data_IF_362322778874
#
_entry.id   IF_362322778874
#
_cell.length_a   1.000
_cell.length_b   1.000
_cell.length_c   1.000
_cell.angle_alpha   90.00
_cell.angle_beta   90.00
_cell.angle_gamma   90.00
#
_symmetry.space_group_name_H-M   'P 1'
#
loop_
_entity.id
_entity.type
_entity.pdbx_description
1 polymer ?
#
# COMPACT_ATOMS: atom_id res chain seq x y z
N UNK A 1 -36.83 -29.40 -11.43
CA UNK A 1 -36.18 -29.32 -10.23
C UNK A 1 -34.52 -28.28 -11.00
N UNK A 2 -34.47 -27.14 -10.94
CA UNK A 2 -33.52 -26.30 -11.93
C UNK A 2 -32.34 -25.95 -10.75
N UNK A 3 -31.17 -26.24 -10.71
CA UNK A 3 -30.18 -25.66 -9.91
C UNK A 3 -29.71 -24.61 -10.55
N UNK A 4 -29.59 -23.23 -9.50
CA UNK A 4 -29.59 -22.12 -9.80
C UNK A 4 -27.82 -22.19 -9.18
N UNK A 5 -27.60 -22.11 -10.79
CA UNK A 5 -26.00 -21.87 -10.53
C UNK A 5 -25.45 -20.07 -10.07
N UNK A 6 -24.96 -19.96 -8.68
CA UNK A 6 -24.75 -18.84 -7.85
C UNK A 6 -23.34 -18.40 -8.84
N UNK A 7 -23.30 -16.62 -9.66
CA UNK A 7 -22.37 -16.71 -10.37
C UNK A 7 -21.31 -15.92 -9.90
N UNK A 8 -19.95 -16.29 -9.64
CA UNK A 8 -18.67 -16.27 -9.14
C UNK A 8 -18.96 -14.68 -9.71
N UNK A 9 -18.58 -13.99 -8.91
CA UNK A 9 -17.69 -12.38 -9.02
C UNK A 9 -16.56 -12.42 -9.77
N UNK A 10 -16.46 -12.24 -11.00
CA UNK A 10 -15.30 -12.20 -11.91
C UNK A 10 -14.61 -10.66 -11.10
N UNK A 11 -13.28 -11.02 -10.41
CA UNK A 11 -12.87 -9.83 -10.07
C UNK A 11 -12.31 -8.66 -11.69
N UNK A 12 -12.91 -7.79 -11.77
CA UNK A 12 -12.21 -7.10 -13.21
C UNK A 12 -10.86 -6.71 -12.59
N UNK A 13 -10.23 -7.02 -13.83
CA UNK A 13 -9.00 -6.11 -13.88
C UNK A 13 -8.64 -5.09 -14.06
N UNK A 14 -8.51 -4.08 -12.79
CA UNK A 14 -8.55 -2.69 -12.59
C UNK A 14 -7.96 -2.19 -14.22
N UNK A 15 -8.68 -1.58 -14.89
CA UNK A 15 -8.53 -0.56 -16.15
C UNK A 15 -7.64 0.45 -15.96
N UNK A 16 -6.61 1.33 -16.67
CA UNK A 16 -5.76 2.16 -16.14
C UNK A 16 -6.54 3.31 -16.80
N UNK A 17 -6.31 4.56 -16.02
CA UNK A 17 -6.62 5.71 -15.95
C UNK A 17 -8.43 6.01 -15.62
N UNK A 18 -8.42 6.31 -14.23
CA UNK A 18 -8.94 7.36 -13.36
C UNK A 18 -7.84 8.32 -13.25
N UNK A 19 -8.11 9.63 -13.05
CA UNK A 19 -6.90 10.94 -13.58
C UNK A 19 -6.09 10.57 -11.94
N UNK A 20 -4.50 10.65 -12.09
CA UNK A 20 -3.63 11.16 -10.91
C UNK A 20 -3.84 11.97 -10.69
N UNK A 21 -3.77 12.08 -8.72
CA UNK A 21 -3.87 13.19 -8.01
C UNK A 21 -5.23 14.25 -8.24
N UNK A 22 -6.06 13.64 -8.69
CA UNK A 22 -7.39 14.47 -8.69
C UNK A 22 -7.68 14.25 -7.42
N UNK A 23 -8.92 15.38 -6.67
CA UNK A 23 -9.22 15.70 -5.82
C UNK A 23 -10.80 14.97 -6.01
N UNK A 24 -10.59 13.81 -4.66
CA UNK A 24 -11.96 13.16 -4.24
C UNK A 24 -12.97 14.08 -3.59
N UNK A 25 -14.40 13.77 -4.11
CA UNK A 25 -15.17 14.45 -2.94
C UNK A 25 -15.31 13.90 -1.85
N UNK A 26 -15.97 14.41 -0.66
CA UNK A 26 -16.53 13.90 0.57
C UNK A 26 -17.69 13.17 0.44
N UNK A 27 -18.03 11.86 1.17
CA UNK A 27 -19.23 10.79 1.08
C UNK A 27 -20.34 11.57 1.70
N UNK A 28 -19.97 13.39 1.38
CA UNK A 28 -21.49 14.27 1.78
C UNK A 28 -22.12 13.72 3.24
N UNK A 29 -23.21 14.03 2.95
CA UNK A 29 -24.15 13.47 4.62
C UNK A 29 -24.20 14.88 5.24
N UNK A 30 -25.09 14.63 6.13
CA UNK A 30 -24.77 16.20 7.33
C UNK A 30 -25.03 15.67 9.04
N UNK A 31 -24.04 16.36 9.53
CA UNK A 31 -23.57 16.39 10.84
C UNK A 31 -24.57 17.14 11.60
N UNK A 32 -25.41 16.89 12.90
CA UNK A 32 -26.00 18.02 13.66
C UNK A 32 -25.14 17.86 15.06
N UNK A 33 -24.87 18.80 15.51
CA UNK A 33 -24.61 19.13 16.77
C UNK A 33 -25.85 20.05 18.09
N UNK A 34 -26.51 19.27 18.57
CA UNK A 34 -27.42 19.79 19.26
C UNK A 34 -26.95 20.37 20.51
N UNK A 35 -26.94 21.32 20.61
CA UNK A 35 -26.61 21.24 22.79
C UNK A 35 -27.75 22.22 23.19
N UNK A 36 -28.00 21.53 24.34
CA UNK A 36 -29.15 21.64 25.10
C UNK A 36 -29.07 21.75 26.30
N UNK A 37 -29.21 23.12 27.26
CA UNK A 37 -29.47 23.17 28.33
C UNK A 37 -30.30 22.50 29.78
N UNK A 38 -30.13 21.77 30.59
CA UNK A 38 -31.08 21.26 31.32
C UNK A 38 -31.87 22.08 32.53
N UNK A 39 -32.71 21.92 33.46
CA UNK A 39 -33.39 22.30 34.44
C UNK A 39 -32.54 23.18 35.87
N UNK A 40 -30.85 22.94 35.33
CA UNK A 40 -30.09 22.90 36.41
C UNK A 40 -29.03 23.61 35.80
N UNK A 41 -29.07 24.62 34.69
CA UNK A 41 -28.15 25.00 33.92
C UNK A 41 -26.99 24.22 33.20
N UNK A 42 -27.14 23.06 33.50
CA UNK A 42 -26.18 22.49 32.86
C UNK A 42 -26.39 22.30 31.32
N UNK A 43 -24.89 21.74 30.92
CA UNK A 43 -25.22 22.40 29.39
C UNK A 43 -24.92 20.11 29.08
N UNK A 44 -25.09 19.57 27.72
CA UNK A 44 -25.40 18.33 27.22
C UNK A 44 -24.98 18.60 25.78
N UNK A 45 -24.46 18.14 25.33
CA UNK A 45 -24.54 18.01 23.36
C UNK A 45 -24.71 16.82 22.83
N UNK A 46 -25.59 16.26 21.66
CA UNK A 46 -26.12 15.50 20.91
C UNK A 46 -25.32 15.48 19.48
N UNK A 47 -24.86 14.48 18.88
CA UNK A 47 -24.27 14.30 17.51
C UNK A 47 -25.18 13.42 16.79
N UNK A 48 -25.78 14.03 15.56
CA UNK A 48 -26.79 13.23 15.12
C UNK A 48 -26.20 13.09 13.39
N UNK A 49 -25.71 12.18 13.22
CA UNK A 49 -25.30 11.97 11.36
C UNK A 49 -26.56 10.81 10.67
N UNK A 50 -26.85 12.05 9.59
CA UNK A 50 -27.71 11.53 8.33
C UNK A 50 -26.88 11.41 6.98
N UNK A 51 -27.37 10.65 6.50
CA UNK A 51 -26.82 10.71 4.89
C UNK A 51 -27.74 9.69 4.15
N UNK A 52 -27.92 10.53 2.63
CA UNK A 52 -28.34 9.86 1.77
C UNK A 52 -27.69 9.20 0.57
N UNK A 53 -26.60 10.09 0.40
CA UNK A 53 -26.26 9.22 -0.90
C UNK A 53 -25.78 8.60 -1.39
N UNK A 54 -25.48 8.19 -2.56
CA UNK A 54 -25.80 6.75 -3.77
C UNK A 54 -23.89 6.53 -3.35
N UNK A 55 -23.10 7.05 -2.34
CA UNK A 55 -21.89 6.70 -2.69
C UNK A 55 -21.32 5.39 -1.34
N UNK A 56 -20.27 5.60 -1.32
CA UNK A 56 -19.68 4.55 0.19
C UNK A 56 -19.34 5.02 0.85
N UNK A 57 -19.97 5.47 2.17
CA UNK A 57 -19.36 6.11 2.80
C UNK A 57 -18.96 5.42 4.33
N UNK A 58 -17.61 5.89 5.09
CA UNK A 58 -17.17 5.05 6.20
C UNK A 58 -17.74 6.31 7.33
N UNK A 59 -17.65 6.18 8.37
CA UNK A 59 -17.36 6.84 9.46
C UNK A 59 -16.70 6.70 10.63
N UNK A 60 -15.77 7.13 11.02
CA UNK A 60 -14.89 7.07 12.41
C UNK A 60 -15.20 7.88 13.16
N UNK A 61 -15.28 7.50 14.45
CA UNK A 61 -14.94 8.66 15.84
C UNK A 61 -13.54 8.54 16.71
N UNK A 62 -13.55 9.29 17.18
CA UNK A 62 -12.34 9.95 17.85
C UNK A 62 -12.54 10.58 18.88
N UNK A 63 -11.85 10.47 19.83
CA UNK A 63 -12.19 11.59 20.96
C UNK A 63 -10.72 12.60 20.72
N UNK A 64 -11.51 13.93 21.00
CA UNK A 64 -9.93 15.03 20.48
C UNK A 64 -10.17 16.22 22.13
N UNK A 65 -9.06 16.96 22.25
CA UNK A 65 -9.10 18.00 23.43
C UNK A 65 -10.05 18.98 22.41
N UNK A 66 -10.68 19.86 23.31
CA UNK A 66 -11.24 21.46 23.20
C UNK A 66 -10.54 22.02 21.85
N UNK A 67 -9.42 22.19 22.35
CA UNK A 67 -8.28 22.78 21.06
C UNK A 67 -8.21 22.06 19.72
N UNK A 68 -8.80 20.71 19.53
CA UNK A 68 -8.47 20.49 18.42
C UNK A 68 -7.28 19.22 18.71
N UNK A 69 -6.85 18.66 19.65
CA UNK A 69 -6.18 17.72 19.76
C UNK A 69 -6.13 16.12 19.69
N UNK A 70 -6.83 15.32 18.66
CA UNK A 70 -7.16 13.66 18.48
C UNK A 70 -5.80 13.18 19.92
N UNK A 71 -6.91 12.34 20.24
CA UNK A 71 -6.57 11.63 21.42
C UNK A 71 -6.12 10.22 21.33
N UNK A 72 -7.36 10.15 21.04
CA UNK A 72 -7.70 8.16 20.70
C UNK A 72 -8.84 8.09 19.80
N UNK A 73 -8.55 6.60 19.20
CA UNK A 73 -10.07 6.49 17.94
C UNK A 73 -10.79 5.59 19.61
N UNK A 74 -12.45 5.90 18.88
CA UNK A 74 -13.50 5.27 19.35
C UNK A 74 -13.91 4.44 19.18
N UNK A 75 -13.39 2.77 19.33
CA UNK A 75 -13.80 1.68 19.09
C UNK A 75 -15.36 1.93 19.13
N UNK A 76 -16.07 2.28 18.00
CA UNK A 76 -17.70 1.90 17.71
C UNK A 76 -18.18 0.41 18.18
N UNK A 77 -18.91 0.86 19.54
CA UNK A 77 -19.13 -0.29 19.79
C UNK A 77 -20.46 -0.32 19.45
N UNK A 78 -21.46 -2.13 19.34
CA UNK A 78 -22.85 -2.21 18.66
C UNK A 78 -23.92 -1.39 20.02
N UNK A 79 -24.89 -1.01 18.50
CA UNK A 79 -26.06 -0.51 19.16
C UNK A 79 -26.30 -0.67 20.46
N UNK A 80 -26.54 0.22 21.30
CA UNK A 80 -26.69 -0.32 23.20
C UNK A 80 -25.29 -0.48 24.09
N UNK A 81 -24.51 -0.41 23.17
CA UNK A 81 -23.30 -0.62 24.35
C UNK A 81 -22.66 1.20 24.32
N UNK A 82 -22.26 1.07 25.97
CA UNK A 82 -21.77 2.43 26.55
C UNK A 82 -20.53 2.51 25.54
N UNK A 83 -20.57 4.19 24.79
CA UNK A 83 -19.29 4.47 24.65
C UNK A 83 -18.04 5.00 25.88
N UNK A 84 -16.74 3.87 25.80
CA UNK A 84 -16.26 4.08 26.51
C UNK A 84 -15.67 5.72 26.90
N UNK A 85 -15.38 5.98 28.20
CA UNK A 85 -14.76 7.58 28.72
C UNK A 85 -13.64 7.68 28.26
N UNK A 86 -13.63 8.72 27.33
CA UNK A 86 -12.02 9.34 27.03
C UNK A 86 -11.33 9.21 28.30
N UNK A 87 -9.87 8.80 27.74
CA UNK A 87 -8.42 8.99 28.84
C UNK A 87 -8.57 10.13 29.46
N UNK A 88 -9.13 11.47 28.80
CA UNK A 88 -8.74 12.98 29.19
C UNK A 88 -9.85 13.26 29.91
N UNK A 89 -10.39 13.40 30.76
CA UNK A 89 -11.74 14.68 31.04
C UNK A 89 -11.62 15.80 30.41
N UNK A 90 -13.54 16.33 29.72
CA UNK A 90 -13.45 16.80 28.80
C UNK A 90 -13.20 16.68 27.62
N UNK A 91 -12.84 16.00 26.96
CA UNK A 91 -12.68 15.55 25.56
C UNK A 91 -13.67 15.31 25.10
N UNK A 92 -14.28 15.99 23.91
CA UNK A 92 -14.78 15.78 23.18
C UNK A 92 -15.27 15.20 22.08
N UNK A 93 -16.37 14.08 21.80
CA UNK A 93 -15.86 13.30 20.95
C UNK A 93 -16.57 13.77 19.40
N UNK A 94 -15.92 13.24 17.92
CA UNK A 94 -15.69 13.56 17.38
C UNK A 94 -15.99 12.51 16.26
N UNK A 95 -16.97 13.11 14.81
CA UNK A 95 -17.02 12.25 13.39
C UNK A 95 -16.55 12.53 12.74
N UNK A 96 -15.79 11.62 12.04
CA UNK A 96 -15.02 12.32 10.79
C UNK A 96 -15.48 10.93 9.71
N UNK A 97 -15.70 11.68 8.66
CA UNK A 97 -16.28 10.76 7.70
C UNK A 97 -15.15 10.47 6.65
N UNK A 98 -15.44 9.48 5.32
CA UNK A 98 -14.29 8.65 4.55
C UNK A 98 -15.14 10.12 3.45
N UNK A 99 -14.14 10.22 2.22
CA UNK A 99 -14.14 10.57 0.82
C UNK A 99 -15.35 9.41 0.39
N UNK A 100 -15.70 9.79 -0.64
CA UNK A 100 -16.28 9.00 -1.57
C UNK A 100 -16.55 8.48 -2.00
N UNK A 101 -15.48 7.54 -1.82
CA UNK A 101 -14.56 5.99 -2.23
C UNK A 101 -14.99 5.40 -0.86
N UNK A 102 -15.02 6.00 0.51
CA UNK A 102 -14.64 5.69 1.31
C UNK A 102 -13.59 4.82 1.76
N UNK A 103 -12.75 5.47 1.27
CA UNK A 103 -11.19 5.91 1.66
C UNK A 103 -10.94 7.05 2.89
N UNK A 104 -10.03 7.45 3.46
CA UNK A 104 -9.19 8.34 4.05
C UNK A 104 -7.86 8.65 3.79
N UNK A 105 -7.79 9.86 3.48
CA UNK A 105 -6.07 10.25 2.99
C UNK A 105 -5.00 10.38 4.60
N UNK A 106 -3.61 10.31 4.30
CA UNK A 106 -3.25 10.40 5.76
C UNK A 106 -1.90 11.01 5.38
N UNK A 107 -1.06 11.22 6.74
CA UNK A 107 0.02 12.05 6.38
C UNK A 107 1.52 11.49 7.03
N UNK A 108 2.33 11.25 6.36
CA UNK A 108 3.20 10.41 7.71
C UNK A 108 3.88 11.99 8.35
N UNK A 109 3.96 11.81 9.79
CA UNK A 109 4.59 12.85 10.58
C UNK A 109 6.48 13.07 10.41
N UNK A 110 6.86 11.83 10.06
CA UNK A 110 8.17 11.51 9.27
C UNK A 110 8.62 11.96 8.67
N UNK A 111 7.97 11.26 7.33
CA UNK A 111 8.26 11.86 6.04
C UNK A 111 7.28 12.87 4.95
N UNK A 112 6.55 13.20 5.79
CA UNK A 112 5.49 13.81 5.40
C UNK A 112 4.88 13.77 3.94
N UNK A 113 5.23 12.61 3.67
CA UNK A 113 4.26 12.08 2.19
C UNK A 113 3.05 11.94 2.81
N UNK A 114 2.07 11.89 1.29
CA UNK A 114 0.43 11.50 1.98
C UNK A 114 0.22 10.15 0.90
N UNK A 115 -0.86 9.52 1.59
CA UNK A 115 -1.57 8.27 0.73
C UNK A 115 -2.96 8.26 1.13
N UNK A 116 -4.01 7.50 0.41
CA UNK A 116 -4.82 7.18 0.79
C UNK A 116 -4.86 5.52 1.55
N UNK A 117 -5.67 5.02 2.14
CA UNK A 117 -5.93 3.67 2.90
C UNK A 117 -7.38 3.95 3.29
N UNK A 118 -7.58 2.29 4.64
CA UNK A 118 -8.68 2.65 5.27
C UNK A 118 -8.06 3.69 6.53
N UNK A 119 -9.54 3.77 7.56
CA UNK A 119 -9.14 4.89 8.60
C UNK A 119 -7.73 4.86 9.56
N UNK A 120 -7.45 3.65 9.93
CA UNK A 120 -6.32 2.87 10.74
C UNK A 120 -5.44 3.05 10.63
N UNK A 121 -4.45 3.36 9.74
CA UNK A 121 -3.23 3.36 9.29
C UNK A 121 -2.11 2.64 10.57
N UNK A 122 -0.89 1.92 10.18
CA UNK A 122 -0.25 1.79 11.16
C UNK A 122 1.26 2.15 10.90
N UNK A 123 1.10 1.63 9.76
CA UNK A 123 2.85 1.92 8.90
C UNK A 123 2.52 3.44 7.99
N UNK A 124 3.87 3.90 7.56
CA UNK A 124 3.69 4.45 6.49
C UNK A 124 4.64 3.93 5.17
N UNK A 125 3.74 4.12 4.25
CA UNK A 125 3.64 3.05 3.11
C UNK A 125 5.21 3.65 2.42
N UNK A 126 6.14 4.40 2.64
CA UNK A 126 7.20 4.89 1.88
C UNK A 126 8.09 4.47 3.03
N UNK A 127 8.03 5.53 4.22
CA UNK A 127 9.35 5.11 5.08
C UNK A 127 9.03 4.37 6.65
N UNK A 128 7.87 3.46 6.29
CA UNK A 128 7.80 1.90 7.42
C UNK A 128 8.04 2.65 8.73
N UNK A 129 7.84 4.50 8.51
CA UNK A 129 7.37 4.67 10.36
C UNK A 129 6.26 3.90 10.63
N UNK A 130 6.41 3.27 12.08
CA UNK A 130 5.29 2.90 12.68
C UNK A 130 5.12 3.88 13.90
N UNK A 131 3.61 4.44 13.77
CA UNK A 131 3.07 5.67 14.62
C UNK A 131 1.77 5.01 15.38
N UNK A 132 1.17 5.80 16.07
CA UNK A 132 -0.28 5.55 16.68
C UNK A 132 -0.88 6.13 15.35
N UNK A 133 -2.62 5.24 14.88
CA UNK A 133 -2.72 5.66 13.66
C UNK A 133 -3.20 6.91 13.69
N UNK A 134 -3.83 8.15 14.84
CA UNK A 134 -4.05 9.30 14.35
C UNK A 134 -3.09 10.22 14.85
N UNK A 135 -1.83 9.64 14.68
CA UNK A 135 -0.57 10.47 14.03
C UNK A 135 -0.62 10.36 12.74
N UNK A 136 -1.08 9.61 12.14
CA UNK A 136 -1.72 9.78 10.71
C UNK A 136 -2.73 10.54 9.64
N UNK A 137 -3.66 10.80 10.92
CA UNK A 137 -4.34 11.96 10.13
C UNK A 137 -3.72 12.79 9.15
N UNK A 138 -4.57 13.15 7.91
CA UNK A 138 -4.52 14.02 7.17
C UNK A 138 -4.28 15.42 7.19
N UNK A 139 -3.65 16.50 6.90
CA UNK A 139 -4.21 17.48 7.20
C UNK A 139 -4.84 17.92 6.89
N UNK A 140 -6.13 17.70 6.21
CA UNK A 140 -7.47 18.11 6.16
C UNK A 140 -8.21 17.39 7.14
N UNK A 141 -8.16 16.05 7.56
CA UNK A 141 -9.36 15.90 8.83
C UNK A 141 -8.50 16.54 10.13
N UNK A 142 -7.21 16.45 10.14
CA UNK A 142 -6.59 17.66 11.29
C UNK A 142 -7.66 18.87 12.01
N UNK A 143 -7.91 19.73 9.68
CA UNK A 143 -8.26 21.03 10.26
C UNK A 143 -10.11 20.92 10.77
N UNK A 144 -10.36 19.49 9.74
CA UNK A 144 -11.59 19.52 10.36
C UNK A 144 -11.74 19.25 11.93
N UNK A 145 -11.14 18.25 12.42
CA UNK A 145 -11.13 18.19 14.13
C UNK A 145 -10.70 19.06 14.80
N UNK A 146 -10.23 20.30 14.16
CA UNK A 146 -10.05 21.85 14.96
C UNK A 146 -11.49 22.38 14.70
N UNK A 147 -12.00 22.75 13.71
CA UNK A 147 -13.10 22.90 13.44
C UNK A 147 -14.21 22.93 14.18
N UNK A 148 -15.02 21.63 14.14
CA UNK A 148 -15.23 20.74 14.70
C UNK A 148 -15.40 21.20 16.10
N UNK A 149 -13.96 20.94 16.94
CA UNK A 149 -14.32 21.17 18.38
C UNK A 149 -14.17 22.53 18.78
N UNK A 150 -14.01 23.58 17.60
CA UNK A 150 -14.23 25.16 17.97
C UNK A 150 -15.76 25.39 17.72
N UNK A 151 -16.37 24.88 17.01
CA UNK A 151 -17.98 25.15 16.85
C UNK A 151 -18.46 24.61 18.26
N UNK A 152 -18.15 23.12 18.57
CA UNK A 152 -18.82 22.40 19.74
C UNK A 152 -18.51 23.40 20.93
N UNK A 153 -17.19 23.71 21.07
CA UNK A 153 -16.64 24.71 22.49
C UNK A 153 -17.72 26.09 22.24
N UNK A 154 -17.62 26.51 21.06
CA UNK A 154 -18.65 28.28 21.38
C UNK A 154 -19.81 27.63 21.39
N UNK A 155 -20.56 27.08 20.99
CA UNK A 155 -22.05 26.44 21.26
C UNK A 155 -22.03 26.01 22.89
N UNK A 156 -21.19 25.52 23.54
CA UNK A 156 -21.43 25.37 24.69
C UNK A 156 -21.46 26.12 25.53
N UNK A 157 -20.29 27.28 25.05
CA UNK A 157 -20.30 28.58 25.91
C UNK A 157 -21.10 29.71 25.51
N UNK A 158 -21.94 29.46 24.80
CA UNK A 158 -22.83 30.24 24.66
C UNK A 158 -23.93 30.11 25.85
N UNK A 159 -25.00 31.43 25.92
CA UNK A 159 -25.64 31.33 26.77
C UNK A 159 -27.13 30.55 26.06
N UNK A 160 -27.13 30.35 25.05
CA UNK A 160 -28.60 29.51 24.79
C UNK A 160 -28.54 28.43 23.74
N UNK A 161 -29.45 27.35 23.62
CA UNK A 161 -29.59 26.16 23.25
C UNK A 161 -29.05 26.15 21.35
N UNK A 162 -28.38 25.65 21.20
CA UNK A 162 -28.21 25.87 19.64
C UNK A 162 -27.78 24.54 19.01
N UNK A 163 -28.54 24.47 17.37
CA UNK A 163 -28.22 23.28 16.61
C UNK A 163 -27.06 23.54 15.67
N UNK A 164 -25.92 22.66 15.61
CA UNK A 164 -24.98 23.54 14.10
C UNK A 164 -24.82 22.51 13.36
N UNK A 165 -25.35 22.52 11.84
CA UNK A 165 -25.40 21.17 11.05
C UNK A 165 -24.40 21.80 10.26
N UNK A 166 -23.27 20.79 10.00
CA UNK A 166 -22.22 20.52 9.57
C UNK A 166 -22.82 19.57 8.09
N UNK A 167 -23.05 20.83 7.13
CA UNK A 167 -23.79 20.09 5.72
C UNK A 167 -22.50 19.45 4.93
N UNK A 168 -22.30 18.43 4.78
CA UNK A 168 -21.11 17.41 3.91
C UNK A 168 -21.57 17.29 2.60
N UNK A 169 -22.72 17.50 2.33
CA UNK A 169 -23.54 17.62 0.89
C UNK A 169 -22.84 18.31 0.12
N UNK A 170 -22.78 19.80 0.68
CA UNK A 170 -22.47 21.11 0.53
C UNK A 170 -20.59 21.05 -0.03
N UNK A 171 -19.80 20.28 1.01
CA UNK A 171 -18.44 19.58 0.71
C UNK A 171 -18.08 18.91 -0.46
N UNK A 172 -19.64 17.88 -0.45
CA UNK A 172 -19.18 17.00 -1.86
C UNK A 172 -19.32 17.64 -3.45
N UNK A 173 -20.27 18.83 -3.11
CA UNK A 173 -20.23 18.87 -4.40
C UNK A 173 -19.48 20.53 -4.67
N UNK A 174 -18.65 20.90 -3.73
CA UNK A 174 -17.82 21.99 -3.94
C UNK A 174 -16.43 21.57 -4.83
N UNK A 175 -16.43 19.97 -4.86
CA UNK A 175 -15.26 19.72 -5.82
C UNK A 175 -14.72 20.05 -6.99
N UNK A 176 -14.11 20.34 -7.29
CA UNK A 176 -13.54 20.92 -9.02
C UNK A 176 -14.52 22.40 -9.21
N UNK A 177 -15.26 23.04 -8.12
CA UNK A 177 -15.67 24.09 -8.14
C UNK A 177 -15.27 25.56 -8.17
N UNK A 178 -15.62 26.53 -8.92
CA UNK A 178 -14.87 27.80 -8.73
C UNK A 178 -15.49 28.76 -7.60
N UNK A 179 -16.80 28.42 -7.57
CA UNK A 179 -17.23 28.80 -6.02
C UNK A 179 -16.23 29.02 -5.02
N UNK A 180 -16.39 29.68 -3.76
CA UNK A 180 -16.03 29.91 -2.94
C UNK A 180 -16.18 28.35 -1.53
N UNK A 181 -15.39 27.63 -1.42
CA UNK A 181 -15.39 26.29 -0.47
C UNK A 181 -16.05 26.29 0.97
N UNK A 182 -16.73 25.55 1.00
CA UNK A 182 -17.32 26.25 2.83
C UNK A 182 -16.46 25.96 3.51
N UNK A 183 -16.60 25.99 4.92
CA UNK A 183 -15.98 26.27 6.21
C UNK A 183 -15.35 24.90 6.54
N UNK A 184 -15.78 23.48 6.08
CA UNK A 184 -15.62 22.56 6.75
C UNK A 184 -14.88 21.54 5.28
N UNK A 185 -14.33 22.45 4.31
CA UNK A 185 -13.85 22.01 3.33
C UNK A 185 -12.68 21.25 3.13
N UNK A 186 -13.01 19.92 3.17
CA UNK A 186 -11.87 19.07 3.10
C UNK A 186 -12.15 17.55 2.11
N UNK A 187 -11.01 17.88 1.46
CA UNK A 187 -10.86 16.91 0.44
C UNK A 187 -9.39 16.01 0.23
N UNK A 188 -9.69 14.33 -0.21
CA UNK A 188 -8.67 13.75 -0.31
C UNK A 188 -8.36 13.56 -1.62
N UNK A 189 -7.03 13.05 -2.03
CA UNK A 189 -7.03 12.92 -3.54
C UNK A 189 -6.09 12.09 -3.74
N UNK A 190 -6.36 11.36 -5.23
CA UNK A 190 -6.00 10.28 -5.42
C UNK A 190 -4.71 10.04 -5.92
N UNK A 191 -3.72 9.19 -5.78
CA UNK A 191 -2.32 8.90 -5.82
C UNK A 191 -1.88 7.84 -7.32
N UNK A 192 -1.11 7.50 -7.74
CA UNK A 192 -0.26 6.88 -8.51
C UNK A 192 -1.03 5.02 -8.64
N UNK A 193 -0.74 4.39 -7.63
CA UNK A 193 -0.60 3.30 -7.55
C UNK A 193 -1.76 2.75 -6.79
N UNK A 194 -2.64 2.34 -6.96
CA UNK A 194 -4.29 1.71 -6.42
C UNK A 194 -4.01 0.32 -5.98
N UNK A 195 -3.75 -0.71 -4.93
CA UNK A 195 -3.44 -1.83 -4.80
C UNK A 195 -4.40 -2.62 -3.52
N UNK A 196 -4.90 -3.51 -3.40
CA UNK A 196 -4.85 -4.27 -2.23
C UNK A 196 -4.11 -5.54 -1.91
N UNK A 197 -3.74 -4.72 -0.57
CA UNK A 197 -2.62 -6.07 0.15
C UNK A 197 -2.74 -7.15 0.27
N UNK A 198 -2.00 -8.19 -0.38
CA UNK A 198 -1.94 -10.04 -0.93
C UNK A 198 -1.97 -10.02 0.85
N UNK A 199 -1.57 -9.66 1.50
CA UNK A 199 -1.66 -10.33 2.93
C UNK A 199 -2.38 -10.00 3.61
N UNK A 200 -3.36 -8.80 3.67
CA UNK A 200 -4.58 -8.54 4.75
C UNK A 200 -5.83 -8.12 4.17
N UNK A 201 -5.59 -7.70 2.29
CA UNK A 201 -6.80 -7.39 2.18
C UNK A 201 -7.01 -5.34 1.81
N UNK A 202 -6.13 -5.18 3.25
CA UNK A 202 -6.33 -3.25 2.93
C UNK A 202 -6.23 -2.58 1.23
N UNK A 203 -7.04 -1.83 1.01
CA UNK A 203 -6.76 -0.52 0.16
C UNK A 203 -5.58 0.06 0.58
N UNK A 204 -4.64 0.46 -0.36
CA UNK A 204 -3.59 1.43 -0.14
C UNK A 204 -4.00 2.02 -1.68
N UNK A 205 -3.26 3.31 -1.86
CA UNK A 205 -3.54 4.26 -3.01
C UNK A 205 -2.22 5.25 -2.69
N UNK A 206 -1.02 4.69 -3.48
CA UNK A 206 0.31 5.24 -2.95
C UNK A 206 0.80 6.25 -4.24
N UNK A 207 2.12 7.20 -3.81
CA UNK A 207 2.46 7.52 -5.05
C UNK A 207 4.09 6.22 -5.17
N UNK A 208 4.24 6.77 -6.65
CA UNK A 208 4.59 5.28 -7.28
C UNK A 208 4.16 4.61 -7.05
N UNK A 209 4.92 2.93 -7.45
CA UNK A 209 4.52 1.75 -7.68
C UNK A 209 4.77 0.60 -6.58
N UNK A 210 5.73 1.20 -5.72
CA UNK A 210 6.22 0.04 -4.47
C UNK A 210 6.18 0.88 -3.19
N UNK A 211 5.47 -0.02 -2.38
CA UNK A 211 5.22 0.77 -0.75
C UNK A 211 4.87 -0.66 0.08
N UNK A 212 5.38 0.05 1.50
CA UNK A 212 4.17 -1.13 2.57
C UNK A 212 2.62 -0.75 2.54
N UNK A 213 1.99 -1.72 2.55
CA UNK A 213 0.77 -1.86 3.23
C UNK A 213 0.45 -1.15 4.48
N UNK A 214 -0.02 -0.37 4.55
CA UNK A 214 -0.44 0.70 5.43
C UNK A 214 -0.68 0.38 6.85
N UNK A 215 -1.51 -0.91 6.84
CA UNK A 215 -1.68 -1.52 7.99
C UNK A 215 -1.26 -2.81 8.25
N UNK A 216 -0.57 -3.75 7.85
CA UNK A 216 0.01 -4.86 8.18
C UNK A 216 1.65 -4.40 7.93
N UNK A 217 2.03 -3.73 7.23
CA UNK A 217 3.45 -3.68 6.51
C UNK A 217 3.87 -4.45 5.59
N UNK A 218 3.40 -5.18 4.89
CA UNK A 218 3.91 -6.28 3.87
C UNK A 218 4.41 -5.01 3.00
N UNK A 219 5.31 -5.42 2.11
CA UNK A 219 5.44 -4.79 0.81
C UNK A 219 5.00 -5.25 -0.76
N UNK A 220 4.61 -4.52 -0.85
CA UNK A 220 3.99 -4.88 -2.47
C UNK A 220 4.33 -5.49 -3.64
N UNK A 221 6.31 -5.25 -3.55
CA UNK A 221 7.39 -5.36 -4.65
C UNK A 221 6.98 -6.67 -5.25
N UNK A 222 6.38 -7.87 -4.56
CA UNK A 222 6.77 -9.38 -4.60
C UNK A 222 6.01 -9.35 -5.49
N UNK A 223 4.37 -8.94 -5.64
CA UNK A 223 2.79 -8.70 -6.36
C UNK A 223 2.85 -8.22 -6.91
N UNK A 224 3.30 -7.11 -7.17
CA UNK A 224 3.57 -6.34 -8.77
C UNK A 224 4.61 -7.13 -9.27
N UNK A 225 6.10 -8.05 -9.09
CA UNK A 225 6.98 -8.97 -9.61
C UNK A 225 6.22 -9.87 -10.38
N UNK A 226 5.25 -10.66 -9.24
CA UNK A 226 4.69 -12.16 -9.73
C UNK A 226 3.72 -11.83 -10.64
N UNK A 227 2.62 -10.60 -10.18
CA UNK A 227 1.50 -10.39 -10.72
C UNK A 227 1.60 -9.67 -11.84
N UNK A 228 2.27 -8.72 -12.14
CA UNK A 228 2.09 -8.08 -12.86
C UNK A 228 3.17 -8.03 -13.98
N UNK A 229 4.61 -8.17 -13.45
CA UNK A 229 5.74 -8.01 -14.56
C UNK A 229 5.71 -9.28 -15.45
N UNK A 230 5.81 -10.46 -14.50
CA UNK A 230 5.95 -11.59 -15.00
C UNK A 230 4.85 -12.16 -16.13
N UNK A 231 3.95 -11.90 -15.09
CA UNK A 231 2.75 -12.07 -16.59
C UNK A 231 2.58 -11.27 -18.00
N UNK A 232 3.31 -9.81 -17.51
CA UNK A 232 3.30 -8.91 -18.72
C UNK A 232 4.35 -9.73 -19.79
N UNK A 233 5.51 -10.36 -19.17
CA UNK A 233 6.63 -10.56 -20.13
C UNK A 233 6.40 -11.52 -20.96
N UNK A 234 5.56 -12.60 -20.14
CA UNK A 234 4.87 -13.93 -20.57
C UNK A 234 4.07 -13.81 -21.60
N UNK A 235 3.37 -12.71 -21.64
CA UNK A 235 2.13 -12.36 -22.39
C UNK A 235 2.81 -11.56 -23.47
N UNK A 236 3.77 -10.47 -23.81
CA UNK A 236 4.62 -10.28 -24.99
C UNK A 236 5.21 -11.59 -25.69
N UNK A 237 6.12 -12.82 -25.02
CA UNK A 237 6.77 -13.92 -25.15
C UNK A 237 5.80 -14.53 -26.12
N UNK A 238 4.68 -15.10 -25.67
CA UNK A 238 3.05 -16.11 -25.96
C UNK A 238 2.82 -14.99 -27.46
N UNK A 239 3.18 -13.89 -27.57
CA UNK A 239 2.50 -13.25 -28.47
C UNK A 239 3.56 -12.67 -29.53
N UNK A 240 4.35 -13.97 -30.10
CA UNK A 240 5.72 -13.81 -30.85
C UNK A 240 6.77 -12.61 -30.46
N UNK A 241 7.00 -12.74 -29.44
CA UNK A 241 7.76 -11.51 -28.41
C UNK A 241 9.30 -12.48 -28.83
N UNK A 242 10.58 -11.94 -29.03
CA UNK A 242 11.92 -12.46 -29.45
C UNK A 242 11.92 -13.17 -28.15
N UNK A 243 12.32 -14.42 -27.56
CA UNK A 243 13.35 -14.80 -26.25
C UNK A 243 14.06 -14.25 -25.59
N UNK A 244 15.14 -13.51 -26.68
CA UNK A 244 15.88 -12.17 -26.14
C UNK A 244 15.80 -11.23 -25.57
N UNK A 245 14.14 -10.78 -25.96
CA UNK A 245 14.12 -9.37 -25.15
C UNK A 245 13.34 -10.07 -23.80
N UNK A 246 12.51 -11.35 -23.67
CA UNK A 246 11.87 -11.46 -22.70
C UNK A 246 13.07 -12.27 -21.15
N UNK A 247 14.03 -12.45 -21.69
CA UNK A 247 15.48 -12.95 -20.50
C UNK A 247 16.20 -11.46 -20.55
N UNK A 248 16.43 -10.34 -21.17
CA UNK A 248 16.66 -8.94 -20.59
C UNK A 248 15.39 -8.33 -20.18
N UNK A 249 14.27 -8.23 -20.71
CA UNK A 249 13.49 -7.74 -19.40
C UNK A 249 12.88 -8.26 -18.19
N UNK A 250 13.22 -9.72 -17.78
CA UNK A 250 13.03 -10.53 -16.76
C UNK A 250 14.30 -10.22 -15.84
N UNK A 251 15.64 -9.91 -16.30
CA UNK A 251 16.48 -10.18 -15.70
C UNK A 251 16.72 -8.33 -14.65
N UNK A 252 16.13 -7.41 -15.83
CA UNK A 252 15.84 -6.35 -15.55
C UNK A 252 14.94 -5.76 -14.40
N UNK A 253 14.07 -6.25 -14.36
CA UNK A 253 12.73 -6.35 -13.42
C UNK A 253 12.88 -6.58 -12.67
N UNK A 254 13.77 -8.24 -12.09
CA UNK A 254 14.38 -8.58 -10.70
C UNK A 254 15.76 -7.91 -10.41
N UNK A 255 16.46 -7.33 -11.28
CA UNK A 255 17.80 -6.11 -10.79
C UNK A 255 16.49 -5.14 -10.02
N UNK A 256 15.97 -4.76 -10.98
CA UNK A 256 14.88 -3.79 -10.09
C UNK A 256 14.22 -4.13 -8.54
N UNK A 257 13.64 -5.16 -9.01
CA UNK A 257 12.81 -5.84 -7.21
C UNK A 257 13.92 -5.88 -6.19
N UNK A 258 15.18 -6.62 -6.48
CA UNK A 258 16.33 -6.69 -5.70
C UNK A 258 16.99 -5.18 -5.40
N UNK A 259 16.77 -4.33 -5.68
CA UNK A 259 17.36 -3.17 -6.09
C UNK A 259 16.52 -2.33 -4.71
N UNK A 260 14.69 -2.40 -5.30
CA UNK A 260 14.09 -1.78 -3.74
C UNK A 260 14.56 -2.21 -2.07
N UNK A 261 14.29 -3.69 -2.45
CA UNK A 261 14.84 -4.26 -0.78
C UNK A 261 15.94 -3.94 -0.81
N UNK A 262 17.52 -3.89 -1.36
CA UNK A 262 18.66 -3.53 -0.68
C UNK A 262 18.35 -1.87 -0.35
N UNK A 263 17.53 -1.30 -0.79
CA UNK A 263 17.27 0.31 -0.65
C UNK A 263 16.64 -0.20 0.71
N UNK A 264 15.67 -0.88 1.22
CA UNK A 264 14.93 -0.91 2.14
C UNK A 264 15.88 -1.01 3.34
N UNK A 265 16.72 -2.04 3.25
CA UNK A 265 17.33 -2.88 4.16
C UNK A 265 18.36 -2.18 4.44
N UNK A 266 19.05 -1.10 3.54
CA UNK A 266 20.07 -0.25 4.00
C UNK A 266 20.07 0.98 4.76
N UNK A 267 18.71 1.40 4.78
CA UNK A 267 18.07 2.27 5.16
C UNK A 267 17.65 1.55 6.85
N UNK A 268 16.64 0.38 7.09
CA UNK A 268 16.43 0.12 8.07
C UNK A 268 17.11 -0.67 9.28
N UNK A 269 18.24 -1.35 8.44
CA UNK A 269 19.22 -1.98 9.13
C UNK A 269 20.39 -1.37 9.45
N UNK A 270 20.85 -1.06 10.96
CA UNK A 270 22.22 -0.53 11.23
C UNK A 270 23.12 -1.52 10.79
N UNK A 271 23.96 -0.55 9.54
CA UNK A 271 25.27 -1.42 8.99
C UNK A 271 26.06 -0.24 8.81
N UNK A 272 27.13 -0.74 8.51
CA UNK A 272 28.58 -0.33 8.58
C UNK A 272 28.25 0.60 7.26
N UNK A 273 29.21 1.58 6.95
CA UNK A 273 29.00 2.42 5.31
C UNK A 273 29.51 1.59 4.14
N UNK A 274 30.79 0.56 4.77
CA UNK A 274 31.47 -0.47 3.64
C UNK A 274 30.52 -1.67 2.68
N UNK A 275 29.50 -1.68 4.16
CA UNK A 275 28.06 -2.55 3.77
C UNK A 275 26.83 -2.31 2.84
N UNK A 276 26.60 -0.60 3.06
CA UNK A 276 25.79 0.02 2.70
C UNK A 276 26.37 0.32 1.56
N UNK A 277 27.50 0.56 0.83
CA UNK A 277 27.74 1.19 0.01
C UNK A 277 27.76 -0.33 -1.15
N UNK A 278 27.93 -1.56 -0.49
CA UNK A 278 27.83 -3.10 -1.55
C UNK A 278 26.56 -2.82 -2.29
N UNK A 279 25.64 -2.27 -1.17
CA UNK A 279 24.22 -2.70 -1.27
C UNK A 279 23.41 -1.63 -2.39
N UNK A 280 24.62 -0.57 -2.81
CA UNK A 280 24.15 0.28 -3.71
C UNK A 280 24.56 0.17 -4.84
N UNK A 281 25.05 -0.88 -5.27
CA UNK A 281 25.64 -1.64 -6.68
C UNK A 281 24.33 -2.16 -7.46
N UNK A 282 24.31 -2.37 -9.05
CA UNK A 282 23.85 -3.11 -9.89
C UNK A 282 23.79 -4.88 -9.29
N UNK A 283 22.98 -5.53 -9.56
CA UNK A 283 22.65 -6.83 -9.12
C UNK A 283 22.37 -7.61 -10.79
N UNK A 284 23.39 -6.99 -11.39
CA UNK A 284 23.71 -7.68 -12.52
C UNK A 284 24.54 -9.45 -12.97
N UNK A 285 25.04 -9.62 -11.42
CA UNK A 285 25.46 -11.44 -11.43
C UNK A 285 24.85 -11.69 -10.08
N UNK A 286 24.30 -13.02 -10.65
CA UNK A 286 23.08 -13.69 -9.89
C UNK A 286 23.71 -14.40 -8.61
N UNK A 287 25.42 -14.73 -9.15
CA UNK A 287 26.01 -15.56 -7.42
C UNK A 287 26.69 -14.23 -7.08
N UNK A 288 26.91 -13.19 -7.33
CA UNK A 288 27.25 -11.98 -6.46
C UNK A 288 25.92 -11.72 -5.77
N UNK A 289 24.87 -11.01 -5.83
CA UNK A 289 23.81 -11.12 -5.68
C UNK A 289 23.18 -12.42 -4.18
N UNK A 290 23.54 -13.70 -4.35
CA UNK A 290 22.78 -14.64 -3.79
C UNK A 290 23.83 -14.53 -1.88
N UNK A 291 25.70 -14.25 -2.92
CA UNK A 291 26.70 -14.27 -1.63
C UNK A 291 26.43 -12.68 -1.14
N UNK A 292 26.01 -11.69 -1.56
CA UNK A 292 25.93 -10.19 -0.98
C UNK A 292 24.84 -10.23 0.14
N UNK A 293 23.98 -11.05 -0.48
CA UNK A 293 22.88 -10.94 0.33
C UNK A 293 22.52 -11.93 1.71
N UNK A 294 22.90 -13.21 1.49
CA UNK A 294 23.92 -14.58 2.35
C UNK A 294 24.76 -13.29 3.57
N UNK A 295 25.82 -13.05 2.77
CA UNK A 295 27.11 -12.45 3.84
C UNK A 295 26.26 -11.40 4.73
N UNK A 296 25.56 -10.19 4.27
CA UNK A 296 25.08 -9.22 4.87
C UNK A 296 24.20 -9.45 5.59
N UNK A 297 22.92 -10.04 5.10
CA UNK A 297 21.80 -10.26 5.95
C UNK A 297 21.24 -11.73 6.44
N UNK A 298 22.44 -12.65 5.90
CA UNK A 298 21.72 -14.02 6.13
C UNK A 298 20.11 -14.56 5.59
N UNK A 299 20.17 -14.08 3.99
CA UNK A 299 19.53 -14.15 3.40
C UNK A 299 19.48 -14.85 2.55
N UNK A 300 19.02 -16.05 1.99
CA UNK A 300 19.24 -17.21 1.06
C UNK A 300 18.38 -17.34 0.09
N UNK A 301 18.66 -16.22 -1.03
CA UNK A 301 18.07 -16.40 -2.34
C UNK A 301 17.63 -17.69 -3.06
N UNK A 302 19.06 -18.43 -3.06
CA UNK A 302 19.06 -19.97 -3.42
C UNK A 302 18.05 -20.58 -2.80
N UNK A 303 17.46 -20.14 -1.91
CA UNK A 303 16.77 -21.76 -0.98
C UNK A 303 15.84 -22.11 -1.67
N UNK A 304 16.01 -24.06 -1.83
CA UNK A 304 15.08 -24.46 -2.32
C UNK A 304 15.18 -24.67 -4.11
N UNK A 305 16.11 -24.01 -4.67
CA UNK A 305 17.13 -23.97 -5.75
C UNK A 305 17.49 -25.05 -5.92
N UNK A 306 17.70 -25.76 -6.84
CA UNK A 306 18.73 -27.04 -7.64
C UNK A 306 20.35 -26.53 -7.89
N UNK A 307 21.03 -27.26 -7.72
CA UNK A 307 22.15 -26.35 -8.11
C UNK A 307 22.29 -26.48 -9.48
N UNK A 308 21.56 -27.19 -10.65
CA UNK A 308 21.11 -26.86 -11.86
C UNK A 308 20.43 -25.53 -11.97
N UNK A 309 19.56 -25.11 -11.63
CA UNK A 309 18.88 -23.92 -11.71
C UNK A 309 19.35 -22.93 -11.53
N UNK A 310 20.33 -22.75 -9.93
CA UNK A 310 21.46 -21.91 -10.17
C UNK A 310 22.42 -21.37 -11.27
N UNK A 311 22.90 -22.36 -11.69
CA UNK A 311 24.12 -22.70 -12.60
C UNK A 311 22.81 -21.99 -14.34
N UNK A 312 21.35 -22.13 -14.09
CA UNK A 312 21.46 -21.56 -15.33
C UNK A 312 20.82 -20.38 -15.19
N UNK A 313 20.68 -20.18 -14.06
CA UNK A 313 19.97 -18.69 -13.38
C UNK A 313 21.40 -17.61 -13.71
N UNK A 314 22.57 -17.87 -13.32
CA UNK A 314 23.80 -17.53 -13.41
C UNK A 314 23.68 -17.18 -15.21
N UNK A 315 24.14 -18.06 -15.55
CA UNK A 315 24.07 -17.80 -17.10
C UNK A 315 23.43 -17.42 -18.12
N UNK A 316 22.02 -17.04 -17.78
CA UNK A 316 20.89 -16.08 -18.33
C UNK A 316 21.24 -14.84 -18.15
N UNK A 317 21.77 -14.40 -16.87
CA UNK A 317 22.15 -13.24 -16.19
C UNK A 317 23.93 -12.65 -16.81
N UNK A 318 24.27 -13.91 -17.41
CA UNK A 318 25.84 -13.36 -17.79
C UNK A 318 25.36 -12.87 -19.76
N UNK A 319 24.70 -13.83 -20.08
CA UNK A 319 23.42 -13.72 -21.73
C UNK A 319 22.85 -12.12 -21.84
N UNK A 320 22.38 -11.42 -20.91
CA UNK A 320 21.49 -10.46 -20.66
C UNK A 320 22.90 -9.43 -21.13
N UNK A 321 24.00 -9.72 -21.08
CA UNK A 321 25.17 -8.33 -21.27
C UNK A 321 25.46 -8.62 -22.48
N UNK A 322 25.27 -10.33 -22.77
CA UNK A 322 25.65 -10.27 -24.62
C UNK A 322 24.62 -9.54 -25.55
N UNK A 323 23.10 -9.89 -24.90
CA UNK A 323 22.58 -8.89 -26.23
C UNK A 323 21.90 -7.76 -25.41
N UNK A 324 22.47 -6.89 -24.82
CA UNK A 324 22.57 -5.62 -24.37
C UNK A 324 23.31 -4.61 -24.97
N UNK A 325 24.82 -6.07 -24.93
CA UNK A 325 25.72 -4.52 -25.69
C UNK A 325 26.67 -5.13 -26.78
N UNK A 326 26.50 -6.85 -27.13
CA UNK A 326 27.16 -7.55 -28.13
C UNK A 326 26.79 -7.89 -29.22
N UNK A 327 25.21 -7.20 -29.47
CA UNK A 327 24.26 -7.83 -30.25
C UNK A 327 24.11 -9.24 -30.57
N UNK A 328 24.00 -9.92 -29.28
CA UNK A 328 24.06 -11.29 -29.18
C UNK A 328 24.88 -12.43 -29.60
N UNK A 329 26.18 -11.86 -29.91
CA UNK A 329 27.25 -12.61 -30.66
C UNK A 329 28.73 -12.73 -28.91
N UNK A 330 28.57 -14.18 -29.17
CA UNK A 330 29.23 -14.76 -27.48
C UNK A 330 30.95 -13.82 -27.95
N UNK A 331 31.09 -13.02 -26.87
CA UNK A 331 32.42 -12.32 -26.90
C UNK A 331 33.69 -13.12 -25.83
N UNK A 332 34.73 -12.74 -26.16
CA UNK A 332 35.78 -13.84 -24.73
C UNK A 332 35.59 -13.31 -23.65
N UNK A 333 35.26 -12.36 -22.90
CA UNK A 333 34.69 -12.23 -21.33
C UNK A 333 33.18 -12.44 -21.45
N UNK A 334 32.08 -12.93 -22.14
CA UNK A 334 31.32 -13.90 -21.88
C UNK A 334 31.56 -15.04 -21.55
N UNK A 335 32.60 -15.68 -22.46
CA UNK A 335 33.50 -17.12 -22.12
C UNK A 335 33.87 -17.27 -21.14
N UNK A 336 34.60 -16.53 -21.10
CA UNK A 336 35.74 -16.65 -19.71
C UNK A 336 35.02 -16.47 -18.36
N UNK A 337 33.90 -15.39 -18.62
CA UNK A 337 33.11 -15.13 -17.03
C UNK A 337 32.02 -16.29 -16.72
N UNK A 338 31.14 -16.59 -17.86
CA UNK A 338 29.89 -17.33 -17.88
C UNK A 338 30.70 -18.83 -18.30
N UNK A 339 31.70 -19.22 -18.09
CA UNK A 339 32.02 -20.93 -18.08
C UNK A 339 31.30 -21.42 -19.44
N UNK A 340 30.36 -21.00 -20.77
CA UNK A 340 29.42 -21.50 -21.42
C UNK A 340 30.24 -22.09 -22.29
N UNK A 341 30.17 -23.48 -22.17
CA UNK A 341 30.88 -24.73 -23.15
C UNK A 341 29.92 -24.53 -24.21
N UNK A 342 28.81 -24.41 -24.61
CA UNK A 342 27.55 -24.52 -25.42
C UNK A 342 27.58 -23.89 -26.69
N UNK A 343 28.51 -22.95 -26.52
CA UNK A 343 28.99 -21.41 -28.09
C UNK A 343 30.37 -21.44 -27.99
N UNK A 344 30.49 -21.23 -29.40
CA UNK A 344 31.81 -20.59 -29.77
C UNK A 344 31.95 -19.21 -29.62
N UNK A 345 33.05 -18.63 -29.68
CA UNK A 345 33.62 -17.31 -29.88
C UNK A 345 33.06 -16.91 -31.15
N UNK A 346 32.65 -15.82 -31.21
CA UNK A 346 32.02 -15.24 -31.93
C UNK A 346 30.38 -15.73 -32.50
N UNK A 347 29.83 -16.83 -31.73
CA UNK A 347 28.90 -17.19 -32.27
C UNK A 347 27.74 -16.71 -31.70
N UNK A 348 26.70 -16.41 -32.83
CA UNK A 348 25.14 -15.61 -32.18
C UNK A 348 24.77 -16.83 -31.20
N UNK A 349 24.58 -16.22 -30.36
CA UNK A 349 23.72 -16.81 -29.10
C UNK A 349 22.19 -16.88 -29.36
N UNK A 350 21.28 -17.62 -28.77
CA UNK A 350 19.66 -17.61 -29.73
C UNK A 350 18.84 -18.42 -28.57
N UNK A 351 18.10 -17.51 -27.78
CA UNK A 351 17.24 -18.23 -26.56
C UNK A 351 16.04 -18.73 -27.41
N UNK A 352 15.51 -19.87 -26.27
CA UNK A 352 13.87 -20.38 -26.65
C UNK A 352 13.11 -19.87 -25.59
N UNK A 353 11.69 -19.92 -25.93
CA UNK A 353 10.64 -19.54 -25.67
C UNK A 353 10.18 -20.14 -24.15
N UNK A 354 11.36 -21.53 -24.23
CA UNK A 354 10.80 -22.51 -22.80
C UNK A 354 12.03 -21.74 -21.77
N UNK A 355 13.02 -21.50 -22.61
CA UNK A 355 13.76 -21.52 -21.18
C UNK A 355 13.83 -19.75 -20.88
N UNK A 356 13.38 -18.91 -21.41
CA UNK A 356 12.33 -17.65 -21.14
C UNK A 356 11.63 -17.87 -20.02
N UNK A 357 10.38 -19.32 -20.35
CA UNK A 357 9.18 -19.62 -19.54
C UNK A 357 9.81 -20.23 -18.14
N UNK A 358 11.12 -20.82 -17.89
CA UNK A 358 11.87 -21.35 -16.96
C UNK A 358 12.59 -20.28 -16.13
N UNK A 359 13.46 -19.50 -16.79
CA UNK A 359 14.08 -18.28 -15.88
C UNK A 359 13.17 -17.20 -15.53
N UNK A 360 11.72 -16.79 -15.98
CA UNK A 360 10.89 -16.34 -15.26
C UNK A 360 10.37 -17.20 -14.11
N UNK A 361 10.19 -18.65 -14.35
CA UNK A 361 9.38 -19.23 -13.02
C UNK A 361 10.74 -19.44 -12.32
N UNK A 362 12.06 -19.15 -12.07
CA UNK A 362 13.07 -19.17 -11.25
C UNK A 362 13.40 -18.10 -10.89
N UNK A 363 13.23 -16.98 -11.42
CA UNK A 363 13.09 -15.69 -10.84
C UNK A 363 12.07 -15.21 -9.77
N UNK A 364 10.99 -15.77 -10.01
CA UNK A 364 9.76 -15.51 -8.93
C UNK A 364 9.96 -16.21 -7.86
N UNK A 365 11.00 -17.68 -7.52
CA UNK A 365 11.42 -18.24 -6.44
C UNK A 365 12.13 -17.53 -5.90
N UNK A 366 13.17 -17.11 -6.83
CA UNK A 366 14.20 -16.06 -5.66
C UNK A 366 13.88 -15.17 -5.10
N UNK A 367 12.83 -14.42 -6.22
CA UNK A 367 11.95 -13.38 -5.37
C UNK A 367 11.38 -13.32 -4.33
N UNK A 368 10.92 -14.62 -4.01
CA UNK A 368 9.83 -15.27 -2.93
C UNK A 368 10.76 -15.29 -1.63
N UNK A 369 12.07 -15.99 -1.88
CA UNK A 369 13.05 -16.09 -0.70
C UNK A 369 13.47 -15.05 -0.08
N UNK A 370 13.94 -13.72 -1.47
CA UNK A 370 13.64 -12.73 -1.07
C UNK A 370 12.96 -11.91 0.13
N UNK A 371 11.87 -11.94 -0.34
CA UNK A 371 10.74 -11.21 0.37
C UNK A 371 10.38 -11.91 1.53
N UNK A 372 10.77 -13.44 1.62
CA UNK A 372 10.37 -14.10 2.82
C UNK A 372 11.57 -13.46 4.16
N UNK A 373 12.73 -13.69 3.45
CA UNK A 373 13.90 -13.08 4.23
C UNK A 373 13.78 -11.82 4.55
N UNK A 374 13.66 -11.11 4.01
CA UNK A 374 13.53 -9.37 4.37
C UNK A 374 12.47 -9.30 5.54
N UNK A 375 11.38 -9.61 4.96
CA UNK A 375 10.14 -10.11 6.47
C UNK A 375 10.50 -10.59 7.95
N UNK A 376 11.52 -11.53 7.37
CA UNK A 376 12.21 -12.13 8.75
C UNK A 376 13.32 -11.33 9.73
N UNK A 377 13.67 -10.12 9.18
CA UNK A 377 14.38 -9.27 9.44
C UNK A 377 13.63 -7.81 9.88
N UNK A 378 12.54 -8.12 8.80
CA UNK A 378 11.61 -6.47 9.05
C UNK A 378 9.89 -7.12 9.43
N UNK A 379 10.00 -7.20 10.07
CA UNK A 379 8.35 -8.19 10.74
C UNK A 379 7.42 -6.88 9.86
N UNK A 380 6.12 -7.93 9.72
CA UNK A 380 5.26 -7.25 9.27
C UNK A 380 4.05 -7.71 10.82
N UNK A 381 3.06 -6.94 10.48
CA UNK A 381 2.12 -7.27 11.79
C UNK A 381 0.92 -8.31 11.56
N UNK A 382 0.63 -9.03 12.48
CA UNK A 382 0.27 -10.77 12.17
C UNK A 382 -1.19 -10.00 12.24
N UNK A 383 -1.48 -9.47 13.52
CA UNK A 383 -2.82 -9.17 13.37
C UNK A 383 -3.86 -8.73 12.43
N UNK A 384 -3.95 -7.80 11.61
CA UNK A 384 -4.48 -7.59 10.13
C UNK A 384 -4.35 -8.80 9.07
N UNK A 385 -3.25 -9.76 9.02
CA UNK A 385 -3.50 -10.83 8.23
C UNK A 385 -4.48 -11.62 8.62
N UNK A 386 -4.42 -11.50 10.28
CA UNK A 386 -5.17 -13.14 10.64
C UNK A 386 -6.83 -12.92 10.57
N UNK A 387 -7.49 -11.37 10.72
CA UNK A 387 -8.70 -10.82 10.72
C UNK A 387 -8.93 -11.24 9.46
N UNK A 388 -8.33 -11.14 8.67
CA UNK A 388 -8.26 -11.00 6.92
C UNK A 388 -8.48 -12.80 6.93
N UNK A 389 -7.64 -13.41 7.10
CA UNK A 389 -7.93 -14.88 6.65
C UNK A 389 -9.25 -15.11 7.34
N UNK A 390 -9.99 -14.87 8.64
CA UNK A 390 -10.98 -15.06 9.29
C UNK A 390 -12.26 -14.76 8.62
N UNK A 391 -12.54 -13.37 7.92
CA UNK A 391 -12.95 -12.60 6.68
C UNK A 391 -13.30 -13.63 6.11
N UNK A 392 -12.05 -13.95 5.38
CA UNK A 392 -12.41 -14.65 3.77
C UNK A 392 -12.70 -16.21 3.99
N UNK A 393 -12.76 -16.84 5.18
CA UNK A 393 -12.72 -18.20 5.29
C UNK A 393 -14.50 -18.02 5.53
N UNK A 394 -15.14 -17.08 6.51
CA UNK A 394 -16.26 -17.08 7.08
C UNK A 394 -17.07 -16.55 5.27
N UNK A 395 -16.86 -16.10 4.81
CA UNK A 395 -17.64 -15.25 3.49
C UNK A 395 -17.48 -17.00 2.42
N UNK A 396 -16.84 -17.95 2.45
CA UNK A 396 -16.29 -18.68 2.19
C UNK A 396 -17.30 -20.03 2.44
N UNK A 397 -17.74 -20.25 3.64
CA UNK A 397 -18.56 -21.40 4.43
C UNK A 397 -19.58 -21.25 3.88
N UNK A 398 -20.48 -21.91 2.61
CA UNK A 398 -21.76 -22.18 2.43
C UNK A 398 -22.84 -22.14 3.84
N UNK A 399 -23.62 -20.95 3.67
CA UNK A 399 -24.46 -20.64 4.65
C UNK A 399 -25.56 -21.76 4.49
#
# INVERSE_FOLDING_TARGET
MAMMVTPTMKVDPMSQSTGEFQEIAHSGGKLVIRVRTNDGGGKSYQLHWSSSRPNPSTLIQLFALPQGIPLEPISAVGIGVPIPAPSVLGAYMVMVASDSTGKFGHHCPVCREYWRSEPWPWTCPYCRAEVPSLDFLSDAQRAYVDQFCRALMNALDADNDSDIEIDMDKVADAVGSSTPKPAFYVSEQSQQHQFRCVACGTFNDILGTYGYCSDCGTRNDLAVFEKETVPEIRKALNGGGRPENALRDSVAAFDSFVGQYAKQLAKLVPLTTGRKDRLQKRFHDFRGTLALFRDIFDIDLAKDLKPADIDFLALRFHRRHVFEHKGGEADEHYLATSGDTSVKLKQTIRETQDGAHELLGLLVRAANNLHKGFHSLIPVRAEPIESHATRVSRRRSPG
#
